data_IF_340918861368
#
_entry.id   IF_340918861368
#
_cell.length_a   1.000
_cell.length_b   1.000
_cell.length_c   1.000
_cell.angle_alpha   90.00
_cell.angle_beta   90.00
_cell.angle_gamma   90.00
#
_symmetry.space_group_name_H-M   'P 1'
#
loop_
_entity.id
_entity.type
_entity.pdbx_description
1 polymer ?
#
# COMPACT_ATOMS: atom_id res chain seq x y z
N UNK A 1 2.75 -22.70 18.00
CA UNK A 1 3.55 -21.17 18.49
C UNK A 1 3.55 -20.36 17.32
N UNK A 2 4.40 -20.96 16.60
CA UNK A 2 5.28 -19.45 15.33
C UNK A 2 4.10 -19.48 14.28
N UNK A 3 2.99 -20.34 14.05
CA UNK A 3 1.65 -19.65 13.40
C UNK A 3 0.88 -18.96 14.08
N UNK A 4 0.57 -18.78 15.39
CA UNK A 4 -0.07 -17.95 16.23
C UNK A 4 0.92 -16.47 16.22
N UNK A 5 1.85 -16.49 16.36
CA UNK A 5 2.82 -15.25 16.39
C UNK A 5 2.53 -14.89 15.34
N UNK A 6 2.94 -15.67 13.96
CA UNK A 6 2.60 -14.31 12.56
C UNK A 6 1.62 -14.01 12.49
N UNK A 7 0.57 -14.72 12.26
CA UNK A 7 -1.00 -14.49 11.99
C UNK A 7 -1.60 -14.30 12.84
N UNK A 8 -1.48 -14.01 14.31
CA UNK A 8 -2.31 -13.11 15.60
C UNK A 8 -1.25 -11.77 15.95
N UNK A 9 -0.61 -12.46 16.71
CA UNK A 9 0.48 -11.70 17.78
C UNK A 9 1.08 -10.29 16.48
N UNK A 10 1.85 -10.38 15.37
CA UNK A 10 2.51 -9.64 14.36
C UNK A 10 1.85 -8.82 13.75
N UNK A 11 0.07 -9.04 13.36
CA UNK A 11 -0.40 -8.17 12.71
C UNK A 11 -0.90 -7.12 14.14
N UNK A 12 -1.38 -7.54 14.94
CA UNK A 12 -1.48 -6.94 16.34
C UNK A 12 -0.38 -5.62 16.43
N UNK A 13 0.90 -6.09 16.75
CA UNK A 13 1.90 -5.07 16.82
C UNK A 13 2.02 -4.28 15.81
N UNK A 14 1.75 -4.70 14.48
CA UNK A 14 2.16 -3.61 13.62
C UNK A 14 1.15 -2.28 13.10
N UNK A 15 -0.33 -3.10 13.73
CA UNK A 15 -1.27 -2.20 14.10
C UNK A 15 -0.87 -1.38 15.27
N UNK A 16 -0.76 -1.83 16.37
CA UNK A 16 -0.50 -0.59 16.98
C UNK A 16 0.63 0.15 17.27
N UNK A 17 1.57 0.07 16.31
CA UNK A 17 2.91 0.92 16.22
C UNK A 17 2.73 2.10 15.12
N UNK A 18 1.81 1.39 14.21
CA UNK A 18 1.10 2.16 13.62
C UNK A 18 0.46 3.25 13.97
N UNK A 19 -0.94 3.21 14.40
CA UNK A 19 -1.89 3.63 15.57
C UNK A 19 -1.25 4.61 16.25
N UNK A 20 -0.47 4.08 17.29
CA UNK A 20 0.71 4.77 18.78
C UNK A 20 1.77 5.96 17.78
N UNK A 21 2.31 5.24 16.91
CA UNK A 21 2.95 6.06 16.27
C UNK A 21 2.59 7.13 15.54
N UNK A 22 1.72 6.91 14.69
CA UNK A 22 0.92 8.40 14.60
C UNK A 22 0.47 9.48 15.16
N UNK A 23 -0.18 9.05 15.96
CA UNK A 23 -0.44 10.03 17.53
C UNK A 23 0.87 10.37 17.64
N UNK A 24 1.86 9.85 18.23
CA UNK A 24 2.85 10.43 19.21
C UNK A 24 3.73 10.84 18.12
N UNK A 25 3.46 10.67 16.53
CA UNK A 25 4.71 11.80 15.56
C UNK A 25 3.78 12.73 15.55
N UNK A 26 2.21 12.85 15.44
CA UNK A 26 1.67 14.18 15.36
C UNK A 26 1.83 14.52 16.26
N UNK A 27 1.89 14.77 17.44
CA UNK A 27 1.42 15.26 18.96
C UNK A 27 3.75 16.00 19.17
N UNK A 28 4.10 15.32 19.18
CA UNK A 28 5.75 15.59 19.05
C UNK A 28 6.62 16.27 18.01
N UNK A 29 6.38 16.01 16.90
CA UNK A 29 6.74 15.87 15.88
C UNK A 29 6.10 16.30 15.01
N UNK A 30 5.23 17.20 14.56
CA UNK A 30 4.44 17.48 13.73
C UNK A 30 4.71 18.05 12.38
N UNK A 31 6.21 19.20 12.75
CA UNK A 31 6.92 19.69 11.56
C UNK A 31 7.73 18.96 10.71
N UNK A 32 7.84 17.21 10.89
CA UNK A 32 9.00 16.46 10.24
C UNK A 32 7.82 15.64 9.19
N UNK A 33 6.07 16.07 9.82
CA UNK A 33 5.02 15.41 9.10
C UNK A 33 5.23 15.74 7.67
N UNK A 34 5.90 15.67 6.80
CA UNK A 34 5.87 16.06 5.67
C UNK A 34 7.16 14.74 4.59
N UNK A 35 6.92 15.43 3.22
CA UNK A 35 7.46 13.83 2.42
C UNK A 35 8.73 15.29 1.57
N UNK A 36 9.84 15.73 2.44
CA UNK A 36 11.09 16.02 1.34
C UNK A 36 10.95 16.00 -0.19
N UNK A 37 10.54 16.98 -0.47
CA UNK A 37 10.56 16.58 -2.29
C UNK A 37 12.23 16.82 -2.60
N UNK A 38 12.43 16.05 -4.20
CA UNK A 38 13.97 16.17 -4.35
C UNK A 38 13.67 16.46 -6.10
N UNK A 39 12.49 17.74 -6.43
CA UNK A 39 11.86 17.61 -7.48
C UNK A 39 12.98 18.70 -8.48
N UNK A 40 13.38 19.55 -7.38
CA UNK A 40 14.30 20.60 -7.88
C UNK A 40 15.44 19.82 -8.37
N UNK A 41 15.87 18.88 -8.26
CA UNK A 41 16.91 17.83 -8.78
C UNK A 41 16.84 17.17 -9.50
N UNK A 42 15.97 16.51 -9.85
CA UNK A 42 15.36 15.84 -11.38
C UNK A 42 14.11 15.50 -11.50
N UNK A 43 13.69 16.29 -11.87
CA UNK A 43 11.87 16.72 -12.74
C UNK A 43 10.98 15.48 -13.44
N UNK A 44 11.55 14.66 -14.40
CA UNK A 44 11.30 13.79 -15.29
C UNK A 44 10.89 12.98 -14.93
N UNK A 45 12.07 11.81 -14.36
CA UNK A 45 11.74 11.17 -13.55
C UNK A 45 11.11 10.98 -12.30
N UNK A 46 10.93 11.92 -11.76
CA UNK A 46 10.03 11.78 -10.53
C UNK A 46 8.75 12.05 -10.92
N UNK A 47 8.62 12.43 -11.87
CA UNK A 47 6.72 13.69 -12.50
C UNK A 47 6.35 12.41 -13.22
N UNK A 48 6.63 11.32 -14.10
CA UNK A 48 6.65 10.01 -14.84
C UNK A 48 6.18 8.84 -13.71
N UNK A 49 7.31 8.79 -12.49
CA UNK A 49 7.37 7.52 -11.88
C UNK A 49 6.38 8.12 -10.44
N UNK A 50 6.10 8.94 -10.14
CA UNK A 50 5.01 9.54 -9.15
C UNK A 50 3.66 9.10 -9.87
N UNK A 51 3.50 10.21 -11.41
CA UNK A 51 2.20 9.62 -11.83
C UNK A 51 1.42 8.44 -11.97
N UNK A 52 2.68 7.32 -12.63
CA UNK A 52 2.45 6.23 -12.92
C UNK A 52 2.13 5.24 -11.46
N UNK A 53 2.99 5.52 -10.67
CA UNK A 53 2.64 4.75 -8.90
C UNK A 53 1.34 5.31 -8.66
N UNK A 54 0.87 6.33 -8.32
CA UNK A 54 -0.09 6.67 -7.88
C UNK A 54 -1.53 6.46 -8.46
N UNK A 55 -1.67 6.43 -9.99
CA UNK A 55 -2.24 5.96 -10.89
C UNK A 55 -3.05 4.59 -10.84
N UNK A 56 -1.56 3.73 -10.49
CA UNK A 56 -1.35 2.62 -10.30
C UNK A 56 -2.23 2.26 -9.26
N UNK A 57 -1.43 2.43 -8.10
CA UNK A 57 -1.79 2.22 -6.51
C UNK A 57 -3.24 2.43 -5.90
N UNK A 58 -4.05 3.51 -6.15
CA UNK A 58 -5.30 4.06 -5.99
C UNK A 58 -6.26 2.61 -6.34
N UNK A 59 -6.00 2.59 -7.78
CA UNK A 59 -7.33 1.52 -8.09
C UNK A 59 -7.02 -0.24 -7.50
N UNK A 60 -5.54 -0.15 -7.20
CA UNK A 60 -4.77 -1.56 -6.13
C UNK A 60 -5.53 -1.50 -5.16
N UNK A 61 -5.26 -0.73 -4.57
CA UNK A 61 -5.96 -0.05 -2.73
C UNK A 61 -7.48 -0.40 -2.61
N UNK A 62 -8.13 0.06 -3.62
CA UNK A 62 -9.96 -0.31 -3.11
C UNK A 62 -10.05 -1.37 -3.93
N UNK A 63 -8.99 -2.00 -5.03
CA UNK A 63 -9.28 -3.67 -5.33
C UNK A 63 -9.01 -4.55 -3.94
N UNK A 64 -7.88 -4.23 -2.84
CA UNK A 64 -8.09 -5.15 -1.60
C UNK A 64 -8.75 -4.53 -1.08
N UNK A 65 -9.71 -2.93 -0.58
CA UNK A 65 -10.74 -2.82 -0.17
C UNK A 65 -11.90 -4.25 -0.19
N UNK A 66 -12.35 -4.12 -1.93
CA UNK A 66 -13.30 -4.86 -1.84
C UNK A 66 -12.76 -6.11 -1.79
N UNK A 67 -11.88 -6.81 -1.74
CA UNK A 67 -11.43 -7.98 -2.08
C UNK A 67 -11.31 -8.83 -0.75
N UNK A 68 -10.72 -7.76 0.36
CA UNK A 68 -10.58 -8.45 1.73
C UNK A 68 -11.55 -7.91 3.09
N UNK A 69 -12.86 -6.74 2.85
CA UNK A 69 -13.18 -5.56 3.51
C UNK A 69 -14.71 -6.46 3.46
N UNK A 70 -15.13 -6.38 1.98
CA UNK A 70 -16.44 -6.77 1.34
C UNK A 70 -16.88 -7.99 1.58
N UNK A 71 -17.81 -8.71 1.99
CA UNK A 71 -18.06 -10.19 1.76
C UNK A 71 -18.91 -10.72 0.48
N UNK A 72 -18.03 -11.86 0.43
CA UNK A 72 -18.47 -12.11 -1.06
C UNK A 72 -20.54 -12.79 -1.40
N UNK A 73 -20.56 -12.98 0.25
CA UNK A 73 -22.32 -12.84 -0.49
C UNK A 73 -22.61 -11.49 -0.64
N UNK A 74 -22.26 -10.53 -0.32
CA UNK A 74 -23.00 -9.17 -0.68
C UNK A 74 -22.53 -9.23 -2.13
N UNK A 75 -21.22 -8.93 -2.67
CA UNK A 75 -21.11 -8.93 -3.92
C UNK A 75 -21.99 -9.64 -4.84
N UNK A 76 -22.46 -10.89 -4.33
CA UNK A 76 -23.00 -12.25 -4.90
C UNK A 76 -24.49 -11.26 -5.18
N UNK A 77 -25.22 -10.60 -4.05
CA UNK A 77 -26.68 -10.17 -3.75
C UNK A 77 -26.43 -8.77 -4.95
N UNK A 78 -25.52 -8.27 -5.18
CA UNK A 78 -25.41 -7.00 -6.21
C UNK A 78 -25.64 -7.98 -7.75
N UNK A 79 -25.10 -9.63 -8.18
CA UNK A 79 -25.10 -10.32 -9.26
C UNK A 79 -23.88 -10.24 -9.06
N UNK A 80 -22.65 -10.02 -8.98
CA UNK A 80 -21.53 -9.97 -9.22
C UNK A 80 -21.17 -11.94 -8.32
N UNK A 81 -21.03 -12.63 -9.06
CA UNK A 81 -20.27 -14.08 -8.54
C UNK A 81 -19.28 -14.12 -8.42
N UNK A 82 -19.00 -15.23 -8.10
CA UNK A 82 -17.15 -15.54 -7.50
C UNK A 82 -16.57 -15.45 -8.76
N UNK A 83 -16.92 -16.04 -9.83
CA UNK A 83 -16.23 -15.96 -11.37
C UNK A 83 -15.57 -14.58 -12.21
N UNK A 84 -17.03 -13.78 -12.14
CA UNK A 84 -17.25 -12.31 -12.48
C UNK A 84 -16.19 -11.77 -11.55
N UNK A 85 -16.02 -11.79 -10.27
CA UNK A 85 -15.03 -11.18 -9.72
C UNK A 85 -14.00 -11.76 -9.76
N UNK A 86 -13.50 -12.93 -10.26
CA UNK A 86 -12.57 -13.48 -10.26
C UNK A 86 -11.23 -13.25 -11.55
N UNK A 87 -12.54 -13.08 -12.31
CA UNK A 87 -11.89 -12.30 -13.38
C UNK A 87 -11.53 -10.53 -13.71
N UNK A 88 -12.43 -9.78 -13.06
CA UNK A 88 -12.21 -8.84 -12.87
C UNK A 88 -10.68 -8.17 -11.83
N UNK A 89 -10.65 -9.20 -10.92
CA UNK A 89 -9.59 -9.14 -9.71
C UNK A 89 -8.24 -9.42 -10.96
N UNK A 90 -8.26 -10.23 -11.35
CA UNK A 90 -7.03 -10.94 -11.99
C UNK A 90 -6.38 -9.70 -13.13
N UNK A 91 -8.13 -9.62 -14.01
CA UNK A 91 -7.48 -7.85 -14.83
C UNK A 91 -7.42 -7.19 -15.19
N UNK A 92 -7.59 -6.46 -14.13
CA UNK A 92 -8.16 -5.27 -13.66
C UNK A 92 -6.79 -4.70 -12.92
N UNK A 93 -6.67 -6.05 -11.92
CA UNK A 93 -5.40 -6.01 -10.70
C UNK A 93 -4.10 -6.19 -11.31
N UNK A 94 -4.16 -7.11 -12.42
CA UNK A 94 -2.84 -6.67 -13.16
C UNK A 94 -2.46 -5.74 -14.23
N UNK A 95 -3.45 -4.90 -14.44
CA UNK A 95 -3.26 -4.16 -14.84
C UNK A 95 -2.97 -2.90 -14.57
N UNK A 96 -3.26 -2.47 -12.68
CA UNK A 96 -3.00 -1.77 -12.54
C UNK A 96 -1.88 -2.17 -11.43
N UNK A 97 -1.79 -3.04 -11.07
CA UNK A 97 -0.19 -3.56 -10.30
C UNK A 97 0.84 -3.51 -11.04
N UNK A 98 1.29 -3.35 -12.94
CA UNK A 98 1.78 -3.50 -13.04
C UNK A 98 2.13 -2.01 -13.44
N UNK A 99 1.55 -0.98 -13.38
CA UNK A 99 1.44 0.02 -14.17
C UNK A 99 1.87 0.61 -12.13
N UNK A 100 1.81 0.29 -11.35
CA UNK A 100 1.93 0.72 -10.10
C UNK A 100 3.38 -0.28 -10.02
N UNK A 101 3.88 -1.18 -10.23
CA UNK A 101 5.23 -1.68 -10.67
C UNK A 101 6.40 -0.85 -11.37
N UNK A 102 5.68 -0.14 -12.94
CA UNK A 102 6.63 0.50 -13.60
C UNK A 102 7.28 1.99 -12.95
N UNK A 103 6.15 2.16 -11.78
CA UNK A 103 5.63 3.46 -11.47
C UNK A 103 7.16 3.40 -10.49
N UNK A 104 6.96 2.37 -8.94
CA UNK A 104 7.85 1.97 -8.36
C UNK A 104 9.22 1.83 -8.89
N UNK A 105 9.46 1.01 -9.58
CA UNK A 105 10.47 0.91 -10.71
C UNK A 105 11.50 2.08 -11.10
N UNK A 106 10.48 3.07 -11.80
CA UNK A 106 11.38 4.14 -12.17
C UNK A 106 11.52 5.15 -10.58
N UNK A 107 10.60 5.19 -9.76
CA UNK A 107 11.23 6.21 -8.56
C UNK A 107 12.62 5.47 -7.88
N UNK A 108 12.52 4.22 -7.63
CA UNK A 108 13.53 3.58 -7.27
C UNK A 108 15.10 3.44 -7.85
N UNK A 109 14.84 3.41 -8.91
CA UNK A 109 15.85 3.78 -10.20
C UNK A 109 16.35 5.24 -10.06
N UNK A 110 15.37 5.73 -9.95
CA UNK A 110 16.12 7.12 -9.63
C UNK A 110 16.68 7.54 -8.45
N UNK A 111 15.95 6.73 -7.23
CA UNK A 111 16.86 7.50 -6.08
C UNK A 111 18.05 6.54 -6.29
N UNK A 112 18.29 5.59 -6.39
CA UNK A 112 19.31 4.65 -6.44
C UNK A 112 20.46 5.32 -7.24
N UNK A 113 20.39 5.68 -8.78
CA UNK A 113 21.45 6.12 -9.90
C UNK A 113 21.70 7.50 -9.60
N UNK A 114 21.00 8.29 -9.36
CA UNK A 114 21.38 9.52 -8.96
C UNK A 114 21.95 10.35 -7.59
N UNK A 115 23.34 10.69 -7.58
CA UNK A 115 23.80 10.67 -6.55
C UNK A 115 23.63 12.05 -5.87
N UNK A 116 22.86 13.09 -6.23
CA UNK A 116 22.31 14.07 -5.60
C UNK A 116 21.04 13.83 -4.83
N UNK A 117 20.05 12.55 -6.00
CA UNK A 117 18.80 12.30 -5.18
C UNK A 117 19.34 11.51 -3.88
N UNK A 118 20.05 10.22 -4.04
CA UNK A 118 20.62 9.13 -3.71
C UNK A 118 21.01 9.94 -1.88
N UNK A 119 22.12 11.05 -2.01
CA UNK A 119 22.75 11.88 -0.82
C UNK A 119 21.44 12.41 0.00
N UNK A 120 20.34 13.13 -0.87
CA UNK A 120 18.73 13.36 0.39
C UNK A 120 18.08 12.48 0.66
N UNK A 121 18.51 11.03 0.58
CA UNK A 121 17.54 10.26 0.80
C UNK A 121 18.14 10.08 2.38
N UNK A 122 17.03 9.66 3.01
CA UNK A 122 17.31 9.20 4.67
C UNK A 122 17.40 7.75 4.46
N UNK A 123 17.69 7.22 5.67
CA UNK A 123 17.90 5.34 5.26
C UNK A 123 16.18 5.22 5.14
N UNK A 124 15.58 6.19 6.08
CA UNK A 124 14.14 5.21 6.03
C UNK A 124 13.21 5.66 4.52
N UNK A 125 13.88 6.63 4.42
CA UNK A 125 13.65 7.18 2.56
C UNK A 125 14.02 5.55 1.79
N UNK A 126 14.68 5.37 1.57
CA UNK A 126 15.80 3.99 0.89
C UNK A 126 14.67 2.72 1.21
N UNK A 127 14.43 2.69 2.60
CA UNK A 127 14.45 1.08 3.32
C UNK A 127 12.80 1.13 2.56
N UNK A 128 11.76 2.40 2.90
CA UNK A 128 10.61 1.61 2.89
C UNK A 128 10.53 1.71 1.28
N UNK A 129 11.17 2.50 0.25
CA UNK A 129 10.92 2.36 -1.54
C UNK A 129 11.54 1.13 -1.61
N UNK A 130 12.47 0.64 -1.01
CA UNK A 130 12.85 -1.07 -1.25
C UNK A 130 11.75 -2.46 -0.98
N UNK A 131 11.47 -2.02 0.35
CA UNK A 131 10.23 -2.65 0.70
C UNK A 131 8.55 -2.58 -0.14
N UNK A 132 8.32 -1.27 -0.33
CA UNK A 132 7.48 -1.25 -1.65
C UNK A 132 7.51 -1.80 -2.47
N UNK A 133 8.76 -2.01 -3.10
CA UNK A 133 9.14 -2.78 -4.56
C UNK A 133 9.11 -4.17 -4.50
N UNK A 134 9.55 -4.66 -3.23
CA UNK A 134 9.34 -6.27 -2.82
C UNK A 134 7.96 -6.05 -2.90
N UNK A 135 7.07 -5.00 -2.06
CA UNK A 135 5.60 -5.79 -1.64
C UNK A 135 4.62 -5.85 -3.03
N UNK A 136 5.05 -4.67 -4.03
CA UNK A 136 4.85 -4.90 -5.16
C UNK A 136 4.91 -6.12 -6.28
N UNK A 137 6.47 -6.51 -6.35
CA UNK A 137 6.75 -7.59 -6.85
C UNK A 137 5.98 -8.99 -6.61
N UNK A 138 6.00 -8.95 -5.02
CA UNK A 138 5.07 -10.24 -4.88
C UNK A 138 3.66 -10.23 -5.05
N UNK A 139 3.26 -8.78 -4.80
CA UNK A 139 1.33 -8.86 -5.65
C UNK A 139 1.29 -9.22 -7.11
N UNK A 140 1.86 -8.69 -7.41
CA UNK A 140 2.42 -8.94 -9.15
C UNK A 140 2.15 -11.06 -9.26
N UNK A 141 3.44 -11.33 -8.67
CA UNK A 141 3.71 -12.45 -9.00
C UNK A 141 2.55 -13.70 -7.75
N UNK A 142 1.54 -12.50 -6.80
CA UNK A 142 0.47 -13.89 -6.52
C UNK A 142 -0.76 -13.13 -7.25
N UNK A 143 -0.60 -12.28 -7.83
CA UNK A 143 -2.23 -12.00 -9.10
C UNK A 143 -1.90 -12.67 -10.80
N UNK A 144 -0.33 -12.64 -10.68
CA UNK A 144 -0.28 -13.41 -12.61
C UNK A 144 0.25 -14.61 -12.06
N UNK A 145 1.20 -14.96 -11.39
CA UNK A 145 2.18 -16.10 -11.23
C UNK A 145 1.03 -17.37 -10.26
N UNK A 146 0.93 -17.18 -9.08
CA UNK A 146 0.33 -18.25 -7.87
C UNK A 146 -1.16 -18.41 -8.60
N UNK A 147 -1.96 -17.76 -8.92
CA UNK A 147 -3.47 -18.08 -9.93
C UNK A 147 -3.42 -18.03 -11.01
N UNK A 148 -2.65 -18.17 -11.81
CA UNK A 148 -2.44 -19.18 -13.34
C UNK A 148 -1.67 -20.53 -12.55
N UNK A 149 -1.01 -20.86 -11.50
CA UNK A 149 -0.01 -22.21 -11.32
C UNK A 149 -1.49 -23.01 -10.19
N UNK A 150 -2.51 -21.72 -9.27
CA UNK A 150 -3.17 -22.47 -8.37
C UNK A 150 -4.72 -21.95 -8.47
N UNK A 151 -5.18 -21.68 -9.25
CA UNK A 151 -6.44 -21.64 -9.89
C UNK A 151 -7.47 -21.67 -8.70
N UNK A 152 -7.17 -22.97 -8.03
CA UNK A 152 -8.65 -23.26 -6.99
C UNK A 152 -8.65 -22.49 -5.91
N UNK A 153 -7.17 -21.81 -5.95
CA UNK A 153 -7.18 -20.96 -4.55
C UNK A 153 -8.11 -19.56 -4.33
N UNK A 154 -8.56 -19.31 -3.23
CA UNK A 154 -9.58 -18.51 -3.52
C UNK A 154 -9.41 -18.24 -1.96
N UNK A 155 -8.45 -16.76 -2.79
CA UNK A 155 -8.29 -15.80 -1.15
C UNK A 155 -9.27 -15.15 -0.34
N UNK A 156 -10.62 -15.25 -0.70
CA UNK A 156 -11.60 -14.32 -0.56
C UNK A 156 -11.96 -15.70 0.95
N UNK A 157 -12.14 -16.53 0.33
CA UNK A 157 -12.15 -17.65 1.36
C UNK A 157 -11.30 -17.90 2.52
N UNK A 158 -10.24 -18.01 2.73
CA UNK A 158 -8.97 -17.95 3.47
C UNK A 158 -8.72 -16.46 4.19
N UNK A 159 -7.75 -15.79 3.26
CA UNK A 159 -7.15 -14.71 3.72
C UNK A 159 -8.19 -13.70 3.93
N UNK A 160 -9.27 -13.20 3.21
CA UNK A 160 -10.44 -12.21 3.31
C UNK A 160 -11.28 -11.77 4.91
N UNK A 161 -11.49 -13.49 4.93
CA UNK A 161 -12.26 -13.84 6.52
C UNK A 161 -10.99 -13.70 7.56
N UNK A 162 -9.60 -13.97 7.55
CA UNK A 162 -8.70 -13.72 8.37
C UNK A 162 -8.46 -12.64 8.70
N UNK A 163 -8.12 -11.84 7.60
CA UNK A 163 -7.66 -10.18 7.61
C UNK A 163 -9.90 -9.67 8.68
N UNK A 164 -10.75 -10.19 8.04
CA UNK A 164 -11.54 -9.57 8.60
C UNK A 164 -11.87 -9.76 10.49
N UNK A 165 -11.62 -10.83 10.29
CA UNK A 165 -11.44 -10.96 11.89
C UNK A 165 -10.62 -10.49 12.49
N UNK A 166 -9.42 -10.04 12.28
CA UNK A 166 -8.42 -9.46 13.01
C UNK A 166 -9.15 -7.89 13.79
N UNK A 167 -10.40 -7.33 12.48
CA UNK A 167 -11.03 -6.25 13.15
C UNK A 167 -12.36 -6.51 13.96
N UNK A 168 -12.43 -7.51 14.50
CA UNK A 168 -13.04 -8.55 15.13
C UNK A 168 -12.28 -9.03 16.08
N UNK A 169 -11.11 -8.78 17.02
CA UNK A 169 -10.18 -9.46 17.44
C UNK A 169 -10.79 -10.89 17.96
N UNK A 170 -10.27 -11.89 16.58
CA UNK A 170 -10.83 -13.06 16.83
C UNK A 170 -10.49 -13.89 15.47
N UNK A 171 -9.53 -13.21 15.36
CA UNK A 171 -8.34 -14.42 14.15
C UNK A 171 -8.25 -15.51 14.54
N UNK A 172 -8.05 -16.48 13.36
CA UNK A 172 -7.78 -17.83 13.33
C UNK A 172 -6.71 -17.80 12.49
N UNK A 173 -5.50 -18.31 13.10
CA UNK A 173 -4.46 -18.84 12.24
C UNK A 173 -4.53 -19.76 11.44
N UNK A 174 -5.22 -20.59 11.65
CA UNK A 174 -5.24 -21.76 10.73
C UNK A 174 -5.93 -21.62 9.64
N UNK A 175 -6.62 -20.70 9.29
CA UNK A 175 -7.05 -20.07 8.15
C UNK A 175 -5.97 -19.59 7.28
N UNK A 176 -4.72 -19.56 7.80
CA UNK A 176 -3.14 -19.43 6.52
C UNK A 176 -2.62 -20.10 6.53
N UNK A 177 -2.66 -21.48 7.39
CA UNK A 177 -1.93 -22.64 7.04
C UNK A 177 -1.53 -23.01 5.64
N UNK A 178 -2.82 -23.42 4.55
CA UNK A 178 -2.73 -23.42 3.21
C UNK A 178 -2.57 -22.43 2.30
N UNK A 179 -2.71 -21.28 2.64
CA UNK A 179 -2.26 -19.77 1.78
C UNK A 179 -0.51 -20.48 1.42
N UNK A 180 -0.79 -19.53 -0.11
CA UNK A 180 0.68 -19.63 -0.82
C UNK A 180 1.19 -18.88 -0.19
N UNK A 181 2.69 -19.06 -0.73
CA UNK A 181 3.93 -18.15 0.19
C UNK A 181 4.09 -16.85 -0.29
N UNK A 182 3.77 -16.72 -1.37
CA UNK A 182 3.53 -15.39 -2.19
C UNK A 182 2.70 -14.55 -1.61
N UNK A 183 1.65 -15.05 -1.10
CA UNK A 183 0.34 -14.20 -0.64
C UNK A 183 0.97 -13.85 0.68
N UNK A 184 0.97 -15.14 1.67
CA UNK A 184 2.02 -15.09 2.98
C UNK A 184 3.24 -13.55 3.20
N UNK A 185 4.00 -13.79 2.16
CA UNK A 185 5.10 -12.70 2.33
C UNK A 185 4.44 -11.25 1.53
N UNK A 186 3.71 -11.13 1.03
CA UNK A 186 2.87 -10.22 0.82
C UNK A 186 2.73 -9.48 1.97
N UNK A 187 1.46 -10.16 2.15
CA UNK A 187 0.97 -9.86 3.64
C UNK A 187 1.75 -9.62 5.04
N UNK A 188 2.74 -10.33 5.01
CA UNK A 188 3.97 -9.94 6.17
C UNK A 188 4.62 -8.45 6.35
N UNK A 189 4.80 -8.03 4.60
CA UNK A 189 5.64 -7.34 3.94
C UNK A 189 4.83 -5.76 4.45
N UNK A 190 3.58 -6.03 3.89
CA UNK A 190 2.55 -4.93 4.04
C UNK A 190 2.32 -4.75 5.63
N UNK A 191 2.02 -5.49 6.30
CA UNK A 191 1.98 -5.72 8.16
C UNK A 191 3.11 -4.45 8.41
N UNK A 192 4.43 -4.69 8.20
CA UNK A 192 5.75 -4.21 8.02
C UNK A 192 5.39 -2.94 7.64
N UNK A 193 5.36 -2.27 6.46
CA UNK A 193 5.03 -1.15 5.99
C UNK A 193 4.03 -0.31 7.02
N UNK A 194 3.12 -1.28 7.88
CA UNK A 194 2.02 -0.45 8.31
C UNK A 194 2.80 -0.11 9.57
N UNK A 195 3.56 -0.88 10.27
CA UNK A 195 4.68 -0.44 11.41
C UNK A 195 5.43 0.66 11.18
N UNK A 196 6.24 0.61 10.28
CA UNK A 196 7.15 1.67 9.74
C UNK A 196 6.57 2.87 9.44
N UNK A 197 5.05 2.71 8.62
CA UNK A 197 4.73 3.95 8.12
C UNK A 197 4.77 5.04 8.78
N UNK A 198 4.49 5.21 10.42
CA UNK A 198 4.47 6.68 11.15
C UNK A 198 6.32 6.69 10.79
N UNK A 199 6.98 6.82 10.52
CA UNK A 199 8.52 6.86 10.38
C UNK A 199 9.46 7.04 9.14
N UNK A 200 8.21 6.67 8.19
CA UNK A 200 8.96 7.62 6.81
C UNK A 200 7.78 8.17 6.40
N UNK A 201 8.56 8.36 5.03
CA UNK A 201 8.07 9.68 3.98
C UNK A 201 6.09 9.22 3.99
N UNK A 202 5.59 8.30 3.92
CA UNK A 202 4.26 7.63 3.28
C UNK A 202 3.31 8.32 4.16
N UNK A 203 3.93 9.04 5.62
CA UNK A 203 2.76 10.05 6.27
C UNK A 203 1.90 11.03 5.11
N UNK A 204 2.54 11.42 4.51
CA UNK A 204 1.78 12.03 3.27
C UNK A 204 0.79 11.91 2.76
N UNK A 205 0.35 10.75 2.86
CA UNK A 205 -0.97 9.89 2.64
C UNK A 205 -2.05 10.34 3.47
N UNK A 206 -1.75 10.72 5.04
CA UNK A 206 -2.84 10.91 6.08
C UNK A 206 -2.72 12.57 6.04
N UNK A 207 -1.60 13.53 5.47
CA UNK A 207 -1.47 14.83 5.13
C UNK A 207 -2.08 15.30 3.84
N UNK A 208 -3.17 14.75 3.48
CA UNK A 208 -3.99 15.37 2.11
C UNK A 208 -4.64 16.65 1.96
N UNK A 209 -4.27 17.80 1.97
CA UNK A 209 -4.55 19.12 1.93
C UNK A 209 -5.76 18.96 1.53
N UNK A 210 -7.46 18.59 2.26
CA UNK A 210 -8.89 18.31 2.10
C UNK A 210 -8.97 19.66 1.46
N UNK A 211 -8.72 20.31 2.52
CA UNK A 211 -8.91 22.18 2.82
C UNK A 211 -8.74 22.60 1.53
N UNK A 212 -7.70 22.48 0.36
CA UNK A 212 -7.42 23.16 -0.87
C UNK A 212 -8.71 22.89 -1.68
N UNK A 213 -9.47 22.07 -1.34
CA UNK A 213 -11.18 21.88 -2.25
C UNK A 213 -11.80 22.37 -2.37
N UNK A 214 -12.13 23.06 -1.05
CA UNK A 214 -12.41 24.47 -0.91
C UNK A 214 -12.30 25.69 -0.81
N UNK A 215 -10.85 25.92 -1.13
CA UNK A 215 -10.41 26.96 -0.51
C UNK A 215 -10.79 28.33 -1.86
N UNK A 216 -11.27 29.44 -1.68
CA UNK A 216 -11.18 30.52 -3.33
C UNK A 216 -9.75 30.77 -3.50
N UNK A 217 -9.82 31.42 -4.48
CA UNK A 217 -8.79 32.23 -5.01
C UNK A 217 -8.26 33.08 -4.26
N UNK A 218 -6.96 33.14 -4.14
CA UNK A 218 -6.37 34.00 -3.80
C UNK A 218 -6.09 35.06 -4.33
N UNK A 219 -6.43 36.68 -4.89
CA UNK A 219 -5.79 37.30 -5.62
C UNK A 219 -4.99 37.76 -5.29
N UNK A 220 -3.52 38.12 -5.81
CA UNK A 220 -2.21 38.77 -5.21
C UNK A 220 -2.96 40.28 -6.32
N UNK A 221 -2.98 40.94 -5.65
CA UNK A 221 -2.79 42.25 -6.04
C UNK A 221 -1.85 43.25 -6.18
N UNK A 222 -0.89 43.82 -7.23
CA UNK A 222 -0.17 44.09 -7.24
C UNK A 222 -0.28 45.70 -6.79
N UNK A 223 0.00 46.37 -5.65
CA UNK A 223 -0.30 47.65 -5.49
C UNK A 223 0.53 48.41 -6.07
N UNK A 224 0.25 49.64 -6.74
CA UNK A 224 0.90 50.44 -7.84
C UNK A 224 1.52 51.12 -7.05
N UNK A 225 2.44 51.42 -6.64
CA UNK A 225 3.31 52.89 -5.87
C UNK A 225 3.20 53.61 -6.86
#
# INVERSE_FOLDING_TARGET
MLNQFVWVIYPYLCLAIFVIGHIARYKYDQFSWTAKSSEMIEKKRLKWGSLLFHLGIIPVFFGHVVGLLIPANWLEAIGVNNHIYHIGAVYIGSVFGIITLIGMLLLTLRRLSIKNVRRLSSFSDIFVNIVLLIILIMGCYSTLVTNAIQPEFDYRQTIAIWFRHLFMFSPNADLMLNVPWSFKLHILLGFTVFACWPFTRLVHVLSVPLSYMNRRYIVYRKNKI
#
